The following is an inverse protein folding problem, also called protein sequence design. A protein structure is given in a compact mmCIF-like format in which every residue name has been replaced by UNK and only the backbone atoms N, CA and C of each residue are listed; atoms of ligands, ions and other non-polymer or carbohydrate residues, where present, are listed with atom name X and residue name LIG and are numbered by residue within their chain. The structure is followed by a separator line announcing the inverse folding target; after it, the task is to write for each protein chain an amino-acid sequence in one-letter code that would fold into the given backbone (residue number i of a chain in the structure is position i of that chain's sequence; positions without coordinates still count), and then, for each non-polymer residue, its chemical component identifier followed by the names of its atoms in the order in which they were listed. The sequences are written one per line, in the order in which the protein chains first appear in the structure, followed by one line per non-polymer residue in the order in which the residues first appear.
data_IF_833736043791
#
_entry.id   IF_833736043791
#
_cell.length_a   1.000
_cell.length_b   1.000
_cell.length_c   1.000
_cell.angle_alpha   90.00
_cell.angle_beta   90.00
_cell.angle_gamma   90.00
#
_symmetry.space_group_name_H-M   'P 1'
#
loop_
_entity.id
_entity.type
_entity.pdbx_description
1 polymer ?
#
# COMPACT_ATOMS: atom_id res chain seq x y z
N UNK A 1 1.37 1.55 -34.81
CA UNK A 1 0.65 0.59 -35.54
C UNK A 1 -1.04 0.04 -35.66
N UNK A 2 -1.57 0.53 -34.17
CA UNK A 2 -3.10 0.25 -34.12
C UNK A 2 -4.11 0.77 -34.75
N UNK A 3 -3.80 2.48 -34.87
CA UNK A 3 -4.47 3.30 -35.82
C UNK A 3 -4.74 3.28 -37.00
N UNK A 4 -3.81 2.38 -37.52
CA UNK A 4 -3.72 1.97 -39.30
C UNK A 4 -4.98 1.15 -39.45
N UNK A 5 -5.42 0.09 -38.49
CA UNK A 5 -6.05 -1.05 -38.23
C UNK A 5 -7.71 -0.94 -38.88
N UNK A 6 -7.92 -0.12 -38.09
CA UNK A 6 -9.40 0.72 -37.97
C UNK A 6 -10.07 1.22 -39.00
N UNK A 7 -8.92 2.35 -39.66
CA UNK A 7 -9.73 3.13 -40.86
C UNK A 7 -8.97 2.03 -42.32
N UNK A 8 -8.06 1.31 -41.78
CA UNK A 8 -8.10 -0.36 -43.14
C UNK A 8 -9.08 -0.91 -43.20
N UNK A 9 -10.11 -1.26 -42.20
CA UNK A 9 -11.40 -2.25 -42.46
C UNK A 9 -12.26 -1.26 -43.13
N UNK A 10 -12.41 -0.43 -43.13
CA UNK A 10 -13.63 0.38 -43.61
C UNK A 10 -12.86 1.42 -45.13
N UNK A 11 -11.53 1.76 -44.64
CA UNK A 11 -11.05 2.11 -46.36
C UNK A 11 -10.63 1.03 -46.96
N UNK A 12 -10.29 -0.18 -46.66
CA UNK A 12 -9.96 -1.36 -47.77
C UNK A 12 -11.67 -2.24 -48.01
N UNK A 13 -12.42 -1.66 -47.72
CA UNK A 13 -13.68 -2.07 -48.07
C UNK A 13 -14.32 -1.30 -48.79
N UNK A 14 -13.97 0.63 -48.73
CA UNK A 14 -14.14 1.30 -49.91
C UNK A 14 -13.41 1.19 -50.97
N UNK A 15 -11.77 1.17 -50.61
CA UNK A 15 -10.70 1.06 -51.52
C UNK A 15 -10.80 0.14 -52.48
N UNK A 16 -10.77 -1.38 -52.38
CA UNK A 16 -10.72 -2.67 -52.69
C UNK A 16 -12.07 -2.31 -53.49
N UNK A 17 -12.97 -1.83 -53.13
CA UNK A 17 -14.58 -2.21 -53.97
C UNK A 17 -14.21 -1.20 -54.89
N UNK A 18 -13.45 -0.15 -55.24
CA UNK A 18 -13.61 0.50 -56.53
C UNK A 18 -12.57 0.66 -57.13
N UNK A 19 -11.20 -0.53 -56.97
CA UNK A 19 -10.45 -0.89 -57.52
C UNK A 19 -10.04 -2.52 -57.78
N UNK A 20 -11.02 -3.41 -57.59
CA UNK A 20 -11.28 -4.76 -58.05
C UNK A 20 -11.26 -5.21 -59.03
N UNK A 21 -9.70 -5.41 -59.76
CA UNK A 21 -9.44 -5.53 -61.09
C UNK A 21 -9.63 -6.82 -61.75
N UNK A 22 -9.00 -7.83 -60.73
CA UNK A 22 -9.72 -9.16 -60.65
C UNK A 22 -10.80 -9.95 -60.53
N UNK A 23 -10.98 -11.14 -61.23
CA UNK A 23 -12.39 -11.96 -60.81
C UNK A 23 -12.14 -12.41 -59.11
N UNK A 24 -10.70 -12.75 -58.76
CA UNK A 24 -10.55 -12.78 -57.36
C UNK A 24 -11.18 -11.85 -56.25
N UNK A 25 -10.29 -10.77 -56.69
CA UNK A 25 -10.88 -9.76 -55.60
C UNK A 25 -12.23 -9.42 -55.27
N UNK A 26 -13.08 -9.75 -56.48
CA UNK A 26 -14.62 -9.75 -56.21
C UNK A 26 -15.13 -10.62 -55.76
N UNK A 27 -14.55 -11.68 -55.78
CA UNK A 27 -15.09 -13.18 -54.83
C UNK A 27 -14.21 -12.90 -53.27
N UNK A 28 -13.09 -12.22 -52.96
CA UNK A 28 -12.83 -12.27 -52.53
C UNK A 28 -13.63 -10.88 -51.15
N UNK A 29 -14.23 -10.00 -51.56
CA UNK A 29 -15.16 -8.67 -51.59
C UNK A 29 -16.21 -9.58 -51.30
N UNK A 30 -16.86 -10.50 -51.99
CA UNK A 30 -18.16 -10.64 -51.78
C UNK A 30 -17.71 -11.50 -50.35
N UNK A 31 -17.17 -12.58 -49.85
CA UNK A 31 -16.63 -13.22 -49.09
C UNK A 31 -16.48 -12.59 -47.34
N UNK A 32 -16.54 -11.31 -47.76
CA UNK A 32 -16.20 -10.53 -46.34
C UNK A 32 -17.48 -9.82 -46.32
N UNK A 33 -18.09 -9.12 -47.15
CA UNK A 33 -19.75 -9.06 -46.97
C UNK A 33 -20.16 -9.66 -46.20
N UNK A 34 -20.10 -11.44 -46.67
CA UNK A 34 -20.99 -12.09 -46.09
C UNK A 34 -20.38 -12.61 -45.00
N UNK A 35 -19.15 -12.58 -44.22
CA UNK A 35 -18.66 -12.63 -43.15
C UNK A 35 -19.43 -11.54 -42.13
N UNK A 36 -18.86 -9.85 -42.74
CA UNK A 36 -19.67 -8.88 -41.94
C UNK A 36 -21.13 -8.96 -41.56
N UNK A 37 -21.59 -9.74 -42.88
CA UNK A 37 -23.43 -9.65 -42.61
C UNK A 37 -23.67 -10.73 -41.70
N UNK A 38 -22.82 -11.96 -41.68
CA UNK A 38 -23.24 -12.98 -40.50
C UNK A 38 -22.88 -12.25 -38.92
N UNK A 39 -21.83 -11.96 -39.16
CA UNK A 39 -21.40 -11.18 -37.42
C UNK A 39 -22.86 -9.85 -36.77
N UNK A 40 -23.24 -9.18 -38.11
CA UNK A 40 -24.19 -8.34 -37.90
C UNK A 40 -25.74 -8.99 -37.37
N UNK A 41 -25.79 -10.41 -37.88
CA UNK A 41 -26.77 -11.00 -37.56
C UNK A 41 -27.04 -11.45 -36.12
N UNK A 42 -25.73 -12.42 -35.53
CA UNK A 42 -25.52 -12.19 -34.14
C UNK A 42 -25.64 -11.07 -33.49
N UNK A 43 -25.05 -10.23 -33.56
CA UNK A 43 -25.51 -9.09 -32.63
C UNK A 43 -26.80 -8.92 -33.10
N UNK A 44 -27.53 -8.84 -34.19
CA UNK A 44 -28.88 -8.03 -34.11
C UNK A 44 -30.29 -9.61 -33.64
N UNK A 45 -29.22 -10.63 -33.05
CA UNK A 45 -29.74 -11.72 -32.00
C UNK A 45 -30.06 -11.16 -30.98
N UNK A 46 -28.61 -10.96 -30.42
CA UNK A 46 -28.56 -10.44 -29.05
C UNK A 46 -29.16 -9.23 -28.37
N UNK A 47 -29.47 -8.08 -29.80
CA UNK A 47 -30.14 -6.88 -29.60
C UNK A 47 -32.02 -7.45 -29.42
N UNK A 48 -32.26 -8.17 -30.34
CA UNK A 48 -33.37 -9.09 -30.72
C UNK A 48 -33.64 -9.55 -29.40
N UNK A 49 -33.25 -10.01 -28.56
CA UNK A 49 -33.14 -10.88 -27.07
C UNK A 49 -33.77 -10.11 -26.08
N UNK A 50 -32.38 -8.84 -26.05
CA UNK A 50 -32.33 -7.58 -25.15
C UNK A 50 -33.60 -7.17 -24.92
N UNK A 51 -34.46 -7.46 -25.86
CA UNK A 51 -36.16 -6.32 -26.16
C UNK A 51 -37.02 -6.91 -25.68
N UNK A 52 -36.70 -8.18 -25.63
CA UNK A 52 -37.97 -9.21 -25.11
C UNK A 52 -37.98 -9.48 -23.81
N UNK A 53 -38.85 -9.08 -23.30
CA UNK A 53 -39.58 -9.52 -21.87
C UNK A 53 -39.16 -10.89 -21.10
N UNK A 54 -39.52 -11.81 -22.14
CA UNK A 54 -39.42 -13.07 -21.97
C UNK A 54 -38.22 -13.98 -22.66
N UNK A 55 -37.07 -12.78 -22.98
CA UNK A 55 -36.24 -13.03 -23.73
C UNK A 55 -34.78 -14.06 -22.13
N UNK A 56 -34.47 -15.21 -22.85
CA UNK A 56 -33.40 -15.48 -21.90
C UNK A 56 -32.14 -14.75 -21.81
N UNK A 57 -31.36 -13.79 -21.02
CA UNK A 57 -30.79 -13.52 -21.11
C UNK A 57 -28.80 -14.00 -20.37
N UNK A 58 -29.46 -15.39 -20.11
CA UNK A 58 -28.04 -16.12 -20.48
C UNK A 58 -27.66 -16.21 -21.89
N UNK A 59 -29.10 -16.94 -22.93
CA UNK A 59 -28.32 -16.73 -24.57
C UNK A 59 -28.14 -15.20 -25.25
N UNK A 60 -28.67 -14.58 -24.79
CA UNK A 60 -28.43 -12.95 -25.29
C UNK A 60 -27.13 -13.04 -24.88
N UNK A 61 -26.55 -12.96 -23.69
CA UNK A 61 -25.10 -12.91 -23.15
C UNK A 61 -23.75 -13.71 -24.36
N UNK A 62 -24.64 -14.94 -24.01
CA UNK A 62 -23.69 -16.19 -25.26
C UNK A 62 -23.48 -15.62 -26.46
N UNK A 63 -24.80 -14.86 -27.23
CA UNK A 63 -24.63 -14.43 -28.85
C UNK A 63 -23.91 -12.94 -28.43
N UNK A 64 -23.71 -12.48 -27.35
CA UNK A 64 -23.39 -11.52 -27.88
C UNK A 64 -21.49 -11.25 -27.23
N UNK A 65 -21.41 -12.05 -26.61
CA UNK A 65 -20.23 -12.37 -26.68
C UNK A 65 -19.46 -12.78 -27.88
N UNK A 66 -20.20 -13.67 -28.78
CA UNK A 66 -19.72 -14.03 -29.63
C UNK A 66 -19.63 -12.75 -31.03
N UNK A 67 -20.13 -11.65 -30.47
CA UNK A 67 -20.05 -10.48 -31.85
C UNK A 67 -18.76 -9.45 -30.86
N UNK A 68 -18.62 -9.81 -30.01
CA UNK A 68 -17.44 -8.46 -29.23
C UNK A 68 -16.62 -10.05 -29.52
N UNK A 69 -16.00 -11.32 -29.48
CA UNK A 69 -15.07 -11.99 -30.30
C UNK A 69 -14.76 -11.43 -31.66
N UNK A 70 -15.57 -11.20 -32.47
CA UNK A 70 -15.54 -10.89 -33.89
C UNK A 70 -15.14 -9.55 -34.40
N UNK A 71 -13.84 -9.97 -34.81
CA UNK A 71 -13.38 -8.06 -35.39
C UNK A 71 -14.07 -7.32 -36.31
N UNK A 72 -15.47 -7.85 -36.69
CA UNK A 72 -16.07 -6.73 -37.68
C UNK A 72 -17.30 -6.15 -36.70
N UNK A 73 -17.60 -6.46 -35.39
CA UNK A 73 -18.74 -5.97 -34.64
C UNK A 73 -17.92 -5.64 -33.38
N UNK A 74 -16.81 -5.71 -33.23
CA UNK A 74 -15.97 -5.62 -31.65
C UNK A 74 -15.82 -4.06 -32.14
N UNK A 75 -15.72 -3.39 -33.21
CA UNK A 75 -15.15 -2.02 -33.85
C UNK A 75 -16.83 -1.08 -33.52
N UNK A 76 -17.68 -1.76 -33.38
CA UNK A 76 -18.85 -0.87 -33.30
C UNK A 76 -19.79 -0.73 -31.94
N UNK A 77 -19.59 0.25 -31.68
CA UNK A 77 -20.47 1.38 -30.19
C UNK A 77 -21.70 0.33 -29.79
N UNK A 78 -22.47 0.15 -31.09
CA UNK A 78 -23.76 -0.83 -30.76
C UNK A 78 -23.61 -2.26 -30.26
N UNK A 79 -22.74 -2.51 -29.86
CA UNK A 79 -21.93 -4.32 -29.46
C UNK A 79 -21.76 -3.88 -28.61
N UNK A 80 -21.05 -3.35 -27.54
CA UNK A 80 -20.52 -2.87 -26.35
C UNK A 80 -21.63 -2.51 -25.90
N UNK A 81 -22.55 -1.56 -26.16
CA UNK A 81 -24.06 -0.72 -25.94
C UNK A 81 -24.81 -1.83 -25.33
N UNK A 82 -24.74 -2.63 -26.04
CA UNK A 82 -25.98 -4.34 -26.24
C UNK A 82 -25.45 -5.05 -25.25
N UNK A 83 -23.78 -5.43 -25.15
CA UNK A 83 -23.65 -5.74 -23.68
C UNK A 83 -24.04 -5.47 -22.80
N UNK A 84 -23.50 -4.34 -22.59
CA UNK A 84 -23.35 -3.53 -21.10
C UNK A 84 -25.11 -3.61 -20.83
N UNK A 85 -26.03 -3.44 -21.64
CA UNK A 85 -27.24 -3.51 -21.56
C UNK A 85 -28.05 -4.48 -21.04
N UNK A 86 -27.28 -6.43 -21.33
CA UNK A 86 -27.62 -7.26 -21.14
C UNK A 86 -27.27 -7.56 -19.49
N UNK A 87 -25.96 -7.12 -19.56
CA UNK A 87 -25.57 -7.31 -18.26
C UNK A 87 -26.20 -6.41 -17.03
N UNK A 88 -26.90 -4.79 -17.48
CA UNK A 88 -27.72 -4.56 -16.71
C UNK A 88 -28.75 -4.92 -16.35
N UNK A 89 -29.79 -6.06 -17.40
CA UNK A 89 -30.92 -6.85 -16.88
C UNK A 89 -30.38 -8.14 -16.03
N UNK A 90 -29.33 -8.84 -16.22
CA UNK A 90 -28.96 -9.52 -15.03
C UNK A 90 -28.77 -8.81 -13.77
N UNK A 91 -27.86 -7.89 -13.42
CA UNK A 91 -27.50 -7.24 -12.75
C UNK A 91 -29.12 -6.53 -11.67
N UNK A 92 -29.46 -6.52 -12.50
CA UNK A 92 -31.09 -5.55 -11.94
C UNK A 92 -31.82 -6.81 -11.42
N UNK A 93 -32.10 -7.92 -12.23
CA UNK A 93 -32.64 -8.99 -11.14
C UNK A 93 -31.78 -9.42 -10.11
N UNK A 94 -30.80 -9.61 -9.68
CA UNK A 94 -30.26 -9.38 -8.44
C UNK A 94 -30.50 -8.51 -7.69
N UNK A 95 -30.02 -7.42 -8.49
CA UNK A 95 -30.48 -6.08 -7.10
C UNK A 95 -32.19 -6.61 -6.98
N UNK A 96 -32.72 -6.54 -7.33
CA UNK A 96 -34.19 -6.24 -6.98
C UNK A 96 -34.31 -7.56 -6.22
N UNK A 97 -33.73 -8.73 -5.95
CA UNK A 97 -33.69 -9.54 -4.83
C UNK A 97 -33.15 -9.38 -3.85
N UNK A 98 -31.69 -8.56 -3.77
CA UNK A 98 -30.80 -8.30 -2.53
C UNK A 98 -32.30 -7.17 -1.40
N UNK A 99 -32.81 -6.35 -3.05
CA UNK A 99 -33.61 -5.05 -2.01
C UNK A 99 -34.74 -5.91 -1.20
N UNK A 100 -35.76 -6.93 -1.67
CA UNK A 100 -36.52 -7.69 -1.57
C UNK A 100 -35.71 -8.83 -0.19
N UNK A 101 -34.28 -9.09 0.04
CA UNK A 101 -34.19 -9.67 1.21
C UNK A 101 -34.14 -11.05 0.81
N UNK A 102 -34.20 -11.20 -0.52
CA UNK A 102 -34.39 -12.87 -1.17
C UNK A 102 -32.57 -12.91 -1.41
N UNK A 103 -32.23 -14.42 -1.38
CA UNK A 103 -31.13 -14.81 -1.65
C UNK A 103 -31.07 -14.27 -3.33
N UNK A 104 -30.12 -13.91 -3.36
CA UNK A 104 -29.18 -13.36 -5.14
C UNK A 104 -27.62 -14.34 -5.02
N UNK A 105 -27.29 -14.15 -6.56
CA UNK A 105 -26.27 -14.37 -6.39
C UNK A 105 -24.87 -12.70 -6.63
N UNK A 106 -24.32 -13.13 -5.48
CA UNK A 106 -23.24 -12.35 -5.79
C UNK A 106 -22.21 -12.23 -6.72
N UNK A 107 -22.18 -13.17 -7.67
CA UNK A 107 -21.11 -13.49 -8.89
C UNK A 107 -21.96 -13.25 -9.83
N UNK A 108 -23.10 -12.98 -9.91
CA UNK A 108 -23.81 -12.40 -11.04
C UNK A 108 -24.28 -10.96 -10.91
N UNK A 109 -24.05 -10.27 -9.50
CA UNK A 109 -24.39 -9.24 -8.94
C UNK A 109 -23.21 -8.60 -9.44
N UNK A 110 -22.05 -8.49 -8.89
CA UNK A 110 -21.32 -8.00 -9.04
C UNK A 110 -20.05 -8.27 -10.12
N UNK A 111 -20.26 -9.36 -10.71
CA UNK A 111 -19.50 -9.84 -12.55
C UNK A 111 -20.52 -9.24 -13.04
N UNK A 112 -21.53 -8.89 -13.20
CA UNK A 112 -22.57 -8.29 -14.27
C UNK A 112 -22.53 -6.48 -14.13
N UNK A 113 -21.91 -6.07 -12.98
CA UNK A 113 -21.58 -4.52 -12.68
C UNK A 113 -20.17 -4.33 -13.23
N UNK A 114 -19.30 -5.23 -12.93
CA UNK A 114 -17.78 -4.99 -13.14
C UNK A 114 -18.43 -4.96 -14.91
N UNK A 115 -18.73 -6.05 -15.57
CA UNK A 115 -18.78 -6.25 -17.15
C UNK A 115 -19.64 -4.68 -17.72
N UNK A 116 -20.74 -4.49 -16.99
CA UNK A 116 -20.85 -2.71 -17.52
C UNK A 116 -20.25 -1.93 -17.51
N UNK A 117 -19.63 -1.30 -16.30
CA UNK A 117 -18.25 -0.33 -16.33
C UNK A 117 -17.30 -0.54 -17.71
N UNK A 118 -16.85 -2.03 -17.94
CA UNK A 118 -16.10 -2.15 -19.12
C UNK A 118 -16.65 -1.87 -20.26
N UNK A 119 -17.66 -2.59 -20.29
CA UNK A 119 -18.37 -2.53 -21.71
C UNK A 119 -18.62 -1.05 -22.16
N UNK A 120 -19.46 -0.54 -21.50
CA UNK A 120 -19.94 1.01 -21.16
C UNK A 120 -18.69 1.78 -21.59
N UNK A 121 -17.68 1.91 -20.96
CA UNK A 121 -16.53 2.28 -21.50
C UNK A 121 -15.55 2.38 -22.72
N UNK A 122 -15.64 1.03 -23.27
CA UNK A 122 -15.52 0.32 -24.25
C UNK A 122 -16.45 0.90 -25.93
N UNK A 123 -17.21 1.20 -25.20
CA UNK A 123 -18.42 1.57 -26.07
C UNK A 123 -17.97 3.11 -26.40
N UNK A 124 -17.88 3.76 -25.04
CA UNK A 124 -17.51 5.24 -25.57
C UNK A 124 -15.89 5.18 -26.10
N UNK A 125 -14.94 4.21 -25.75
CA UNK A 125 -13.84 4.59 -26.70
C UNK A 125 -14.25 4.45 -28.01
N UNK A 126 -14.86 3.88 -28.64
CA UNK A 126 -15.18 3.91 -30.20
C UNK A 126 -16.02 4.94 -30.28
N UNK A 127 -16.87 5.46 -29.23
CA UNK A 127 -17.88 6.48 -30.34
C UNK A 127 -16.85 8.32 -30.07
N UNK A 128 -15.90 7.80 -29.26
CA UNK A 128 -15.23 8.82 -28.84
C UNK A 128 -13.75 8.98 -30.49
N UNK A 129 -14.10 8.02 -31.19
CA UNK A 129 -13.61 8.34 -32.60
C UNK A 129 -14.19 9.10 -33.59
N UNK A 130 -13.57 9.90 -34.26
CA UNK A 130 -13.93 10.04 -35.71
C UNK A 130 -14.39 9.24 -36.37
N UNK A 131 -15.58 9.73 -36.49
CA UNK A 131 -16.34 9.15 -38.21
C UNK A 131 -15.47 9.49 -39.30
N UNK A 132 -15.67 8.67 -40.18
CA UNK A 132 -15.47 9.04 -41.96
C UNK A 132 -15.90 10.64 -42.33
N UNK A 133 -16.25 11.59 -41.71
CA UNK A 133 -16.50 12.76 -42.10
C UNK A 133 -15.36 13.57 -41.01
N UNK A 134 -14.47 12.88 -39.59
CA UNK A 134 -13.94 14.07 -39.10
C UNK A 134 -14.92 14.08 -37.60
N UNK A 135 -16.42 13.66 -37.80
CA UNK A 135 -16.92 13.92 -36.70
C UNK A 135 -16.68 12.81 -35.52
N UNK A 136 -16.89 13.19 -34.07
CA UNK A 136 -16.87 12.55 -33.13
C UNK A 136 -18.57 13.04 -32.71
N UNK A 137 -19.31 11.61 -32.34
CA UNK A 137 -20.54 11.41 -31.98
C UNK A 137 -20.49 10.45 -30.85
N UNK A 138 -21.45 10.69 -29.95
CA UNK A 138 -21.48 10.20 -28.43
C UNK A 138 -23.29 9.83 -28.26
N UNK A 139 -24.19 8.46 -29.01
CA UNK A 139 -24.86 8.25 -28.79
C UNK A 139 -25.25 7.56 -27.82
N UNK A 140 -24.30 6.87 -26.97
CA UNK A 140 -24.47 6.58 -25.45
C UNK A 140 -23.89 7.21 -24.26
N UNK A 141 -22.96 7.84 -24.82
CA UNK A 141 -21.90 8.60 -23.25
C UNK A 141 -23.14 9.02 -22.46
N UNK A 142 -23.84 9.76 -22.41
CA UNK A 142 -24.99 10.30 -21.65
C UNK A 142 -25.58 9.12 -20.76
N UNK A 143 -26.43 8.92 -21.64
CA UNK A 143 -27.47 7.51 -20.44
C UNK A 143 -26.35 6.59 -20.21
N UNK A 144 -25.24 6.25 -20.64
CA UNK A 144 -24.84 5.28 -19.79
C UNK A 144 -23.42 6.05 -18.71
N UNK A 145 -23.35 6.96 -18.79
CA UNK A 145 -22.33 7.57 -17.84
C UNK A 145 -23.35 8.06 -16.37
N UNK A 146 -24.31 8.16 -16.74
CA UNK A 146 -25.68 8.66 -15.62
C UNK A 146 -26.10 7.58 -15.49
N UNK A 147 -26.22 5.84 -15.69
CA UNK A 147 -26.38 5.03 -15.37
C UNK A 147 -25.06 4.56 -14.37
N UNK A 148 -23.82 4.08 -14.79
CA UNK A 148 -22.99 4.30 -13.97
C UNK A 148 -22.32 4.78 -12.93
N UNK A 149 -22.13 6.40 -12.79
CA UNK A 149 -22.75 7.02 -12.14
C UNK A 149 -23.08 6.95 -10.69
N UNK A 150 -24.63 6.17 -11.01
CA UNK A 150 -25.36 5.91 -9.95
C UNK A 150 -25.18 4.46 -8.93
N UNK A 151 -24.69 3.74 -9.77
CA UNK A 151 -23.73 2.41 -9.26
C UNK A 151 -22.62 2.11 -9.25
N UNK A 152 -21.75 3.40 -9.33
CA UNK A 152 -20.61 2.91 -9.03
C UNK A 152 -20.13 2.91 -7.67
N UNK A 153 -20.58 3.08 -6.38
CA UNK A 153 -20.88 3.16 -5.35
C UNK A 153 -20.65 1.47 -4.94
N UNK A 154 -21.40 0.60 -5.74
CA UNK A 154 -21.63 -1.01 -5.70
C UNK A 154 -19.96 -2.01 -6.07
N UNK A 155 -19.17 -0.68 -6.68
CA UNK A 155 -18.04 -1.62 -6.80
C UNK A 155 -17.19 -1.50 -5.53
N UNK A 156 -17.27 -0.39 -4.48
CA UNK A 156 -16.80 -0.81 -3.61
C UNK A 156 -17.39 -1.95 -2.41
N UNK A 157 -19.06 -1.74 -2.51
CA UNK A 157 -19.56 -2.72 -1.77
C UNK A 157 -19.13 -4.39 -2.11
N UNK A 158 -18.75 -4.58 -3.43
CA UNK A 158 -18.35 -5.81 -3.49
C UNK A 158 -16.78 -6.15 -3.57
N UNK A 159 -15.94 -5.30 -3.67
CA UNK A 159 -14.70 -5.47 -3.06
C UNK A 159 -14.51 -5.68 -1.62
N UNK A 160 -15.45 -5.12 -1.00
CA UNK A 160 -15.61 -5.41 0.74
C UNK A 160 -16.29 -6.58 1.06
N UNK A 161 -16.91 -7.15 0.01
CA UNK A 161 -17.51 -8.13 0.49
C UNK A 161 -16.87 -9.52 -0.31
N UNK A 162 -16.10 -9.17 -1.21
CA UNK A 162 -15.15 -10.81 -1.80
C UNK A 162 -13.77 -10.41 -0.78
N UNK A 163 -13.44 -9.08 -0.04
CA UNK A 163 -12.53 -8.89 0.68
C UNK A 163 -13.06 -9.42 2.00
N UNK A 164 -13.89 -9.61 2.85
CA UNK A 164 -14.06 -10.29 4.06
C UNK A 164 -14.23 -11.86 3.57
N UNK A 165 -14.37 -12.22 2.18
CA UNK A 165 -14.25 -13.79 1.67
C UNK A 165 -13.17 -14.46 1.50
N UNK A 166 -11.85 -12.90 1.82
CA UNK A 166 -10.57 -13.50 1.42
C UNK A 166 -10.33 -13.94 0.12
N UNK A 167 -11.50 -12.87 -0.70
CA UNK A 167 -11.10 -13.13 -2.27
C UNK A 167 -10.48 -12.20 -2.61
N UNK A 168 -9.14 -12.07 -2.22
CA UNK A 168 -8.41 -10.98 -2.76
C UNK A 168 -8.18 -10.03 -4.13
N UNK A 169 -8.49 -11.34 -5.10
CA UNK A 169 -7.91 -11.26 -6.51
C UNK A 169 -9.86 -10.30 -6.79
N UNK A 170 -10.61 -10.49 -6.45
CA UNK A 170 -12.10 -10.05 -6.96
C UNK A 170 -12.30 -8.85 -6.33
N UNK A 171 -11.30 -8.79 -4.82
CA UNK A 171 -11.64 -7.53 -4.52
C UNK A 171 -10.84 -6.46 -4.92
N UNK A 172 -9.83 -6.63 -5.28
CA UNK A 172 -8.63 -6.29 -5.99
C UNK A 172 -9.71 -5.43 -7.35
N UNK A 173 -10.20 -6.33 -8.14
CA UNK A 173 -10.26 -6.08 -9.40
C UNK A 173 -11.76 -4.74 -8.85
N UNK A 174 -12.75 -4.82 -8.02
CA UNK A 174 -13.57 -4.17 -8.00
C UNK A 174 -13.25 -3.05 -7.39
N UNK A 175 -11.86 -2.90 -6.79
CA UNK A 175 -11.22 -1.46 -5.79
C UNK A 175 -10.92 -0.86 -6.98
N UNK A 176 -9.79 -1.29 -8.06
CA UNK A 176 -8.98 -0.59 -8.85
C UNK A 176 -10.54 -0.36 -9.99
N UNK A 177 -11.21 -0.97 -10.29
CA UNK A 177 -12.18 -0.66 -11.13
C UNK A 177 -13.06 0.85 -10.87
N UNK A 178 -13.15 0.67 -9.40
CA UNK A 178 -13.61 2.06 -8.71
C UNK A 178 -12.89 3.49 -8.62
N UNK A 179 -11.54 3.27 -8.69
CA UNK A 179 -10.72 3.83 -8.77
C UNK A 179 -10.40 4.55 -10.03
N UNK A 180 -10.16 3.70 -11.37
CA UNK A 180 -9.85 4.14 -12.60
C UNK A 180 -11.31 4.50 -13.13
N UNK A 181 -12.14 4.10 -12.68
CA UNK A 181 -13.40 4.51 -13.56
C UNK A 181 -13.62 6.26 -12.99
N UNK A 182 -13.04 6.58 -12.22
CA UNK A 182 -12.82 8.39 -11.66
C UNK A 182 -12.53 8.93 -13.20
N UNK A 183 -11.53 8.28 -13.74
CA UNK A 183 -11.20 9.23 -15.01
C UNK A 183 -11.42 8.24 -16.39
N UNK A 184 -12.43 8.42 -16.24
CA UNK A 184 -13.30 7.32 -17.35
C UNK A 184 -13.95 8.64 -18.41
N UNK A 185 -13.79 9.11 -19.70
CA UNK A 185 -14.16 10.19 -20.44
C UNK A 185 -15.92 10.26 -20.51
N UNK A 186 -16.15 9.66 -20.24
CA UNK A 186 -17.80 9.22 -20.39
C UNK A 186 -18.15 10.01 -18.91
N UNK A 187 -17.25 10.09 -17.65
CA UNK A 187 -17.67 10.37 -16.09
C UNK A 187 -17.23 11.64 -16.39
N UNK A 188 -16.41 12.25 -17.23
CA UNK A 188 -15.41 13.31 -16.96
C UNK A 188 -16.78 14.70 -16.08
N UNK A 189 -17.66 14.99 -16.78
CA UNK A 189 -18.58 15.72 -16.16
C UNK A 189 -19.42 15.62 -14.93
N UNK A 190 -18.75 14.59 -13.88
CA UNK A 190 -18.66 14.23 -12.36
C UNK A 190 -17.73 14.96 -11.62
N UNK A 191 -16.48 14.77 -12.65
CA UNK A 191 -16.05 15.50 -11.72
C UNK A 191 -15.38 14.44 -10.28
N UNK A 192 -15.46 13.00 -10.59
CA UNK A 192 -15.03 12.50 -9.24
C UNK A 192 -13.47 12.44 -8.89
N UNK A 193 -12.53 12.80 -10.18
CA UNK A 193 -11.16 12.87 -9.12
C UNK A 193 -10.77 14.45 -7.98
N UNK A 194 -12.00 14.72 -8.60
CA UNK A 194 -11.43 16.19 -7.21
C UNK A 194 -12.78 16.03 -6.14
N UNK A 195 -13.71 15.41 -6.29
CA UNK A 195 -15.20 15.16 -5.84
C UNK A 195 -15.30 13.62 -4.88
N UNK A 196 -14.97 13.25 -4.75
CA UNK A 196 -14.70 11.68 -4.56
C UNK A 196 -13.45 11.29 -3.57
N UNK A 197 -14.46 11.41 -2.08
CA UNK A 197 -13.88 11.15 -1.10
C UNK A 197 -13.44 9.83 -0.54
N UNK A 198 -13.99 8.68 -1.52
CA UNK A 198 -13.61 7.42 -1.16
C UNK A 198 -12.24 6.94 -1.60
N UNK A 199 -12.24 7.92 -2.54
CA UNK A 199 -10.49 7.41 -3.42
C UNK A 199 -9.38 6.53 -2.90
N UNK A 200 -9.18 7.36 -1.66
CA UNK A 200 -8.16 7.76 -1.00
C UNK A 200 -8.08 6.20 0.02
N UNK A 201 -9.38 5.70 0.53
CA UNK A 201 -9.65 4.65 1.30
C UNK A 201 -9.93 3.29 0.46
N UNK A 202 -10.38 3.41 -0.77
CA UNK A 202 -10.58 2.60 -1.82
C UNK A 202 -9.24 2.02 -2.08
N UNK A 203 -8.53 3.13 -2.67
CA UNK A 203 -7.03 2.96 -2.65
C UNK A 203 -6.14 1.95 -1.53
N UNK A 204 -6.66 2.36 -0.31
CA UNK A 204 -5.62 1.27 0.65
C UNK A 204 -6.06 0.12 0.48
N UNK A 205 -7.74 -0.13 0.47
CA UNK A 205 -7.92 -1.84 0.26
C UNK A 205 -7.82 -1.97 -0.77
N UNK A 206 -6.94 -1.79 -2.16
CA UNK A 206 -7.01 -2.19 -3.23
C UNK A 206 -5.76 -2.24 -3.15
N UNK A 207 -4.63 -2.06 -1.90
CA UNK A 207 -3.27 -1.80 -1.93
C UNK A 207 -3.23 -2.96 -1.12
N UNK A 208 -4.32 -3.44 0.53
CA UNK A 208 -3.83 -4.66 1.13
C UNK A 208 -4.53 -5.57 0.64
N UNK A 209 -5.51 -5.69 -0.41
CA UNK A 209 -5.98 -6.89 -1.20
C UNK A 209 -4.32 -7.73 -2.03
N UNK A 210 -3.86 -6.54 -2.41
CA UNK A 210 -2.43 -6.50 -3.11
C UNK A 210 -1.39 -7.09 -2.07
N UNK A 211 -1.40 -6.91 -1.42
CA UNK A 211 -0.19 -7.35 -0.31
C UNK A 211 -0.88 -8.51 0.45
N UNK A 212 -1.74 -8.60 0.54
CA UNK A 212 -2.44 -10.42 0.53
C UNK A 212 -2.49 -10.74 -0.14
N UNK A 213 -2.26 -11.28 -1.56
CA UNK A 213 -2.17 -11.71 -2.61
C UNK A 213 -0.54 -12.03 -2.67
N UNK A 214 0.41 -10.90 -2.21
CA UNK A 214 1.90 -10.95 -2.38
C UNK A 214 2.64 -10.61 -3.84
N UNK A 215 1.43 -9.63 -4.15
CA UNK A 215 1.91 -9.10 -5.45
C UNK A 215 1.74 -7.51 -5.26
N UNK A 216 2.88 -7.06 -4.77
CA UNK A 216 3.85 -6.46 -4.13
C UNK A 216 3.11 -4.79 -5.47
N UNK A 217 3.45 -5.24 -6.96
CA UNK A 217 3.37 -4.26 -8.22
C UNK A 217 1.81 -3.80 -7.95
N UNK A 218 1.09 -4.42 -7.61
CA UNK A 218 -0.05 -4.02 -7.63
C UNK A 218 -1.06 -3.80 -6.10
N UNK A 219 -0.16 -3.69 -5.20
CA UNK A 219 -0.07 -3.03 -4.13
C UNK A 219 0.65 -1.17 -4.24
N UNK A 220 1.23 -1.28 -5.19
CA UNK A 220 2.10 -0.24 -4.46
C UNK A 220 1.03 0.53 -6.38
N UNK A 221 0.37 -0.18 -6.96
CA UNK A 221 -0.25 0.79 -8.07
C UNK A 221 -0.82 2.41 -7.34
N UNK A 222 -1.79 2.22 -6.23
CA UNK A 222 -2.71 2.99 -5.71
C UNK A 222 -2.30 4.03 -4.49
N UNK A 223 -1.04 2.94 -3.42
CA UNK A 223 -1.24 3.38 -2.17
C UNK A 223 -1.00 4.98 -2.24
N UNK A 224 -0.20 5.56 -3.42
CA UNK A 224 -0.05 6.80 -3.39
C UNK A 224 -0.95 7.75 -3.09
N UNK A 225 -2.07 7.36 -3.41
CA UNK A 225 -3.56 7.91 -3.02
C UNK A 225 -3.78 8.00 -1.62
N UNK A 226 -3.74 6.99 -0.97
CA UNK A 226 -4.39 6.75 0.76
C UNK A 226 -3.21 7.75 1.42
N UNK A 227 -1.94 7.99 1.30
CA UNK A 227 -0.75 8.09 2.38
C UNK A 227 -1.34 9.57 3.11
N UNK A 228 -2.35 10.57 2.65
CA UNK A 228 -2.54 11.55 2.91
C UNK A 228 -3.72 11.61 3.88
N UNK A 229 -4.50 10.23 3.72
CA UNK A 229 -5.74 10.08 4.30
C UNK A 229 -5.25 9.87 6.06
N UNK A 230 -5.93 10.65 6.82
CA UNK A 230 -6.06 10.97 8.29
C UNK A 230 -6.25 9.45 9.05
N UNK A 231 -7.13 8.54 8.42
CA UNK A 231 -7.04 7.31 9.32
C UNK A 231 -6.74 5.95 8.82
N UNK A 232 -6.10 6.10 7.37
CA UNK A 232 -5.41 5.05 6.70
C UNK A 232 -3.81 5.16 6.09
N UNK A 233 -3.58 6.36 5.95
CA UNK A 233 -2.60 7.03 5.37
C UNK A 233 -1.10 6.16 6.04
N UNK A 234 -1.22 6.21 7.44
CA UNK A 234 -0.09 5.50 8.29
C UNK A 234 0.13 3.91 7.94
N UNK A 235 -0.95 3.14 7.96
CA UNK A 235 -0.88 1.90 7.47
C UNK A 235 -0.63 1.70 5.78
N UNK A 236 -0.74 2.57 5.12
CA UNK A 236 -1.21 2.93 3.65
C UNK A 236 0.67 2.65 3.93
N UNK A 237 1.60 3.97 4.21
CA UNK A 237 3.04 4.39 4.40
C UNK A 237 3.75 2.52 4.78
N UNK A 238 3.16 2.05 5.94
CA UNK A 238 3.29 0.87 6.35
C UNK A 238 3.43 -0.07 5.45
N UNK A 239 2.30 -0.02 4.58
CA UNK A 239 2.56 -1.51 3.48
C UNK A 239 3.31 -1.10 2.49
N UNK A 240 3.46 -0.17 1.33
CA UNK A 240 4.22 0.91 0.60
C UNK A 240 5.52 0.29 1.62
N UNK A 241 6.12 0.70 2.25
CA UNK A 241 7.57 0.10 2.99
C UNK A 241 7.47 -1.02 3.20
N UNK A 242 6.46 -1.71 3.32
CA UNK A 242 6.46 -3.36 3.37
C UNK A 242 6.82 -4.28 1.78
N UNK A 243 5.46 -3.70 0.78
CA UNK A 243 5.86 -3.42 -0.34
C UNK A 243 7.17 -4.36 -0.69
N UNK A 244 8.34 -2.82 -0.98
CA UNK A 244 9.58 -2.53 -1.50
C UNK A 244 9.81 -3.25 -0.99
N UNK A 245 10.07 -3.56 0.51
CA UNK A 245 11.16 -4.72 1.10
C UNK A 245 11.14 -6.11 0.86
N UNK A 246 9.46 -6.57 0.44
CA UNK A 246 9.20 -7.86 -0.14
C UNK A 246 9.77 -7.81 -1.38
N UNK A 247 9.80 -6.71 -2.22
CA UNK A 247 10.22 -6.98 -3.40
C UNK A 247 12.06 -6.61 -3.53
N UNK A 248 12.32 -6.93 -2.51
CA UNK A 248 14.18 -6.15 -2.37
C UNK A 248 14.40 -5.38 -3.10
N UNK A 249 13.61 -3.95 -2.94
CA UNK A 249 13.70 -2.59 -3.72
C UNK A 249 14.37 -1.98 -2.75
N UNK A 250 15.42 -2.10 -2.33
CA UNK A 250 16.13 -1.26 -1.21
C UNK A 250 16.57 -0.25 -1.00
N UNK A 251 16.07 0.40 -2.55
CA UNK A 251 16.12 1.89 -2.59
C UNK A 251 15.24 2.57 -2.49
N UNK A 252 14.10 2.25 -3.33
CA UNK A 252 13.01 2.43 -3.03
C UNK A 252 12.51 2.40 -1.09
N UNK A 253 12.70 1.41 -1.18
CA UNK A 253 12.40 1.11 0.50
C UNK A 253 13.12 2.28 1.49
N UNK A 254 14.14 2.02 1.85
CA UNK A 254 14.89 3.32 2.35
C UNK A 254 14.35 4.48 2.19
N UNK A 255 14.20 4.47 0.82
CA UNK A 255 13.68 6.21 0.54
C UNK A 255 12.27 6.07 1.34
N UNK A 256 11.36 5.21 0.90
CA UNK A 256 10.28 5.07 1.50
C UNK A 256 10.50 5.29 3.63
N UNK A 257 11.21 4.59 3.63
CA UNK A 257 11.58 4.63 5.22
C UNK A 257 11.80 5.81 5.67
N UNK A 258 12.43 6.78 5.00
CA UNK A 258 13.07 8.10 5.06
C UNK A 258 11.27 8.99 5.27
N UNK A 259 11.25 9.10 4.37
CA UNK A 259 9.58 10.01 4.10
C UNK A 259 8.63 9.47 5.10
N UNK A 260 8.51 8.04 5.48
CA UNK A 260 7.33 7.68 6.83
C UNK A 260 8.28 7.90 7.78
N UNK A 261 9.61 8.04 8.85
CA UNK A 261 9.90 8.66 10.14
C UNK A 261 9.79 9.96 9.87
N UNK A 262 9.66 10.92 8.65
CA UNK A 262 9.51 12.59 8.82
C UNK A 262 7.97 12.68 8.71
N UNK A 263 6.79 12.15 8.70
CA UNK A 263 5.76 12.03 8.30
C UNK A 263 4.90 11.46 9.64
N UNK A 264 5.59 10.05 10.37
CA UNK A 264 4.99 9.52 11.31
C UNK A 264 6.15 9.15 12.27
N UNK A 265 6.82 10.20 12.77
CA UNK A 265 8.21 9.95 13.69
C UNK A 265 7.98 9.00 14.73
N UNK A 266 6.80 9.17 15.45
CA UNK A 266 6.42 8.13 16.83
C UNK A 266 5.96 6.91 16.25
N UNK A 267 6.32 6.57 15.12
CA UNK A 267 5.94 5.48 14.78
C UNK A 267 7.37 3.97 14.64
N UNK A 268 7.80 3.43 15.42
CA UNK A 268 8.97 2.95 16.07
C UNK A 268 8.92 1.77 14.35
N UNK A 269 8.36 1.15 13.92
CA UNK A 269 8.61 0.08 12.81
C UNK A 269 9.50 0.78 12.10
N UNK A 270 8.96 2.20 11.44
CA UNK A 270 9.66 2.94 10.35
C UNK A 270 11.16 2.71 10.58
N UNK A 271 11.48 3.48 11.98
CA UNK A 271 12.80 4.14 12.37
C UNK A 271 13.50 2.82 12.51
N UNK A 272 12.86 1.77 13.22
CA UNK A 272 13.65 0.97 13.59
C UNK A 272 14.56 -0.19 12.70
N UNK A 273 13.88 -0.08 11.48
CA UNK A 273 13.83 -0.84 9.97
C UNK A 273 15.09 0.35 9.51
N UNK A 274 15.20 1.54 9.55
CA UNK A 274 16.00 2.03 9.05
C UNK A 274 17.23 2.45 9.70
N UNK A 275 17.40 2.31 11.02
CA UNK A 275 18.44 1.92 11.91
C UNK A 275 19.04 0.52 11.35
N UNK A 276 18.25 -0.59 11.43
CA UNK A 276 18.51 -2.03 10.99
C UNK A 276 19.60 -1.61 9.72
N UNK A 277 18.60 -1.33 8.72
CA UNK A 277 19.08 -1.01 7.27
C UNK A 277 20.85 -0.51 7.16
N UNK A 278 20.78 1.19 8.26
CA UNK A 278 22.32 1.66 8.07
C UNK A 278 23.63 0.57 8.85
N UNK A 279 23.01 0.26 10.03
CA UNK A 279 23.54 -0.47 10.80
C UNK A 279 24.31 -1.75 10.09
N UNK A 280 23.44 -2.41 9.63
CA UNK A 280 23.89 -3.35 8.65
C UNK A 280 24.86 -3.40 7.34
N UNK A 281 24.72 -1.82 7.15
CA UNK A 281 25.70 -2.03 5.76
C UNK A 281 27.11 -0.83 6.26
N UNK A 282 27.10 -0.98 7.49
CA UNK A 282 28.30 0.58 7.76
C UNK A 282 27.99 1.76 7.16
N UNK A 283 27.10 2.01 6.87
CA UNK A 283 26.33 3.61 6.45
C UNK A 283 25.89 4.47 8.12
N UNK A 284 26.34 4.44 8.93
CA UNK A 284 25.87 5.08 10.03
C UNK A 284 26.14 6.60 9.69
N UNK A 285 27.20 7.16 9.20
CA UNK A 285 26.83 8.36 8.80
C UNK A 285 26.28 9.10 8.30
N UNK A 286 25.34 8.28 7.02
CA UNK A 286 24.02 8.86 6.75
C UNK A 286 23.00 8.57 7.09
N UNK A 287 23.01 8.19 8.24
CA UNK A 287 22.03 7.99 9.21
C UNK A 287 22.16 9.02 10.03
N UNK A 288 22.98 9.74 10.49
CA UNK A 288 23.76 11.04 11.45
C UNK A 288 23.09 12.00 10.66
N UNK A 289 23.82 11.94 9.27
CA UNK A 289 23.01 13.16 8.66
C UNK A 289 21.80 13.48 8.08
N UNK A 290 20.91 12.24 7.90
CA UNK A 290 19.59 12.30 8.05
C UNK A 290 19.05 12.80 9.65
N UNK A 291 19.46 12.44 10.44
CA UNK A 291 18.79 13.06 12.07
C UNK A 291 19.45 14.50 11.87
N UNK A 292 20.01 14.97 11.92
CA UNK A 292 21.40 16.43 11.60
C UNK A 292 20.28 17.04 10.84
N UNK A 293 19.68 16.78 9.79
CA UNK A 293 18.67 17.30 8.65
C UNK A 293 17.48 17.87 8.94
N UNK A 294 16.75 16.37 9.78
CA UNK A 294 15.52 16.49 10.26
C UNK A 294 15.67 18.01 11.71
N UNK A 295 16.06 17.77 12.23
CA UNK A 295 16.76 18.34 13.63
C UNK A 295 16.75 20.04 13.23
N UNK A 296 17.69 20.49 12.43
CA UNK A 296 18.02 21.60 11.65
C UNK A 296 16.60 22.02 10.69
N UNK A 297 15.49 21.40 10.39
CA UNK A 297 14.46 21.52 9.33
C UNK A 297 13.31 22.05 10.56
N UNK A 298 13.65 21.87 11.79
CA UNK A 298 12.74 22.07 12.84
C UNK A 298 11.69 21.00 13.48
N UNK A 299 12.31 19.94 13.04
CA UNK A 299 11.65 18.44 13.30
C UNK A 299 12.47 18.08 14.78
N UNK A 300 12.12 18.84 15.80
CA UNK A 300 12.89 18.86 17.16
C UNK A 300 12.01 17.50 17.99
N UNK A 301 12.60 16.38 17.58
CA UNK A 301 11.41 14.92 18.37
C UNK A 301 12.48 14.23 19.05
N UNK A 302 12.01 13.66 20.51
CA UNK A 302 12.97 12.68 20.81
C UNK A 302 13.86 11.71 19.76
N UNK A 303 13.17 10.72 19.42
CA UNK A 303 13.43 10.08 18.08
C UNK A 303 15.02 10.53 17.17
N UNK A 304 15.33 11.93 17.14
CA UNK A 304 16.47 12.07 16.13
C UNK A 304 17.53 11.93 17.34
N UNK A 305 17.46 12.81 18.65
CA UNK A 305 18.36 12.36 19.35
C UNK A 305 18.56 11.25 19.32
N UNK A 306 17.74 10.03 20.27
CA UNK A 306 17.88 8.52 20.36
C UNK A 306 18.76 8.43 19.07
N UNK A 307 18.03 8.86 17.75
CA UNK A 307 19.51 7.86 16.74
C UNK A 307 20.65 8.29 17.06
N UNK A 308 21.41 9.69 17.11
CA UNK A 308 22.49 10.25 17.31
C UNK A 308 23.16 9.31 18.61
N UNK A 309 22.57 9.02 19.55
CA UNK A 309 22.85 8.58 20.68
C UNK A 309 23.31 6.85 20.36
N UNK A 310 22.38 6.43 19.14
CA UNK A 310 22.60 5.41 18.98
C UNK A 310 23.89 4.78 18.00
N UNK A 311 24.00 5.57 16.99
CA UNK A 311 25.17 5.96 16.33
C UNK A 311 26.60 5.95 17.03
N UNK A 312 26.44 6.95 18.02
CA UNK A 312 27.60 7.13 19.14
C UNK A 312 28.08 5.81 19.37
N UNK A 313 26.45 5.28 20.56
CA UNK A 313 26.93 3.98 21.17
C UNK A 313 27.83 3.31 20.39
N UNK A 314 27.42 2.91 18.90
CA UNK A 314 28.01 1.79 18.02
C UNK A 314 29.25 1.83 17.98
N UNK A 315 29.81 3.52 17.28
CA UNK A 315 31.05 3.94 17.46
C UNK A 315 31.72 4.20 18.65
N UNK A 316 31.59 3.67 19.53
CA UNK A 316 31.65 3.47 21.00
C UNK A 316 32.42 4.40 21.56
N UNK A 317 31.72 5.88 21.29
CA UNK A 317 31.34 7.18 21.51
C UNK A 317 30.42 7.03 22.87
N UNK A 318 31.06 6.89 23.52
CA UNK A 318 29.54 6.15 25.26
C UNK A 318 29.70 8.04 25.79
N UNK A 319 30.68 8.99 25.20
CA UNK A 319 30.70 10.34 26.36
C UNK A 319 28.96 10.84 25.24
N UNK A 320 29.43 11.06 24.02
CA UNK A 320 28.79 11.92 22.90
C UNK A 320 27.24 10.82 23.20
N UNK A 321 27.23 9.68 23.25
CA UNK A 321 25.93 8.88 22.94
C UNK A 321 25.40 9.39 24.80
N UNK A 322 25.94 9.30 25.67
CA UNK A 322 25.04 9.91 26.92
C UNK A 322 24.31 11.32 26.69
N UNK A 323 25.12 12.38 25.96
CA UNK A 323 24.74 13.62 25.88
C UNK A 323 22.91 13.42 24.56
N UNK A 324 22.88 12.35 23.93
CA UNK A 324 22.07 12.69 23.18
C UNK A 324 20.97 12.01 23.69
N UNK A 325 21.38 10.64 24.40
CA UNK A 325 20.55 9.94 25.22
C UNK A 325 19.41 11.29 26.31
N UNK A 326 20.30 11.75 27.18
CA UNK A 326 20.00 13.09 27.95
C UNK A 326 18.94 13.56 27.51
N UNK A 327 19.42 13.71 26.28
CA UNK A 327 18.48 15.15 25.14
C UNK A 327 17.31 14.37 25.08
N UNK A 328 16.90 13.03 24.70
CA UNK A 328 15.93 12.31 24.13
C UNK A 328 15.35 12.08 25.21
N UNK A 329 15.81 11.90 26.47
CA UNK A 329 15.03 12.03 27.74
C UNK A 329 14.33 13.27 28.05
N UNK A 330 14.99 14.39 27.70
CA UNK A 330 14.47 15.71 28.03
C UNK A 330 13.37 15.79 27.26
N UNK A 331 13.27 15.43 25.94
CA UNK A 331 11.88 15.80 24.80
C UNK A 331 10.95 14.62 25.38
N UNK A 332 11.42 13.23 25.96
CA UNK A 332 10.35 12.78 26.33
C UNK A 332 10.75 11.94 27.57
N UNK A 333 10.25 12.28 28.87
CA UNK A 333 10.53 11.15 29.72
C UNK A 333 10.08 10.03 30.04
N UNK A 334 9.16 9.51 28.72
CA UNK A 334 8.76 8.18 29.20
C UNK A 334 9.60 7.30 27.90
N UNK A 335 10.57 7.98 26.87
CA UNK A 335 11.50 6.94 26.53
C UNK A 335 12.34 6.04 27.11
N UNK A 336 11.32 4.81 27.21
CA UNK A 336 12.13 3.60 27.62
C UNK A 336 13.38 3.05 27.12
N UNK A 337 13.72 3.34 25.58
CA UNK A 337 14.38 2.74 25.10
C UNK A 337 16.14 4.10 25.82
N UNK A 338 15.62 5.11 25.64
CA UNK A 338 16.37 6.09 25.74
C UNK A 338 17.73 5.77 27.73
N UNK A 339 16.31 5.58 28.16
CA UNK A 339 16.83 5.10 29.76
C UNK A 339 17.66 3.23 29.73
N UNK A 340 17.59 2.29 28.85
CA UNK A 340 18.31 1.35 28.38
C UNK A 340 19.42 1.41 28.07
N UNK A 341 19.90 2.39 27.01
CA UNK A 341 20.78 2.95 26.29
C UNK A 341 21.92 3.77 27.30
N UNK A 342 21.62 4.15 27.90
CA UNK A 342 21.84 5.62 28.82
C UNK A 342 22.92 4.67 30.13
N UNK A 343 21.98 3.75 30.50
CA UNK A 343 22.50 2.97 31.56
C UNK A 343 23.70 1.67 31.04
N UNK A 344 23.54 1.15 29.89
CA UNK A 344 24.30 0.45 28.89
C UNK A 344 25.49 1.30 28.89
N UNK A 345 25.66 2.72 28.32
CA UNK A 345 26.80 3.85 28.02
C UNK A 345 27.39 3.74 29.37
N UNK A 346 26.83 3.70 30.66
CA UNK A 346 27.50 4.26 31.62
C UNK A 346 28.01 2.72 32.35
N UNK A 347 27.49 1.63 32.27
CA UNK A 347 28.02 0.33 32.02
C UNK A 347 29.49 -0.10 31.59
N UNK A 348 29.24 0.58 30.15
CA UNK A 348 30.56 0.40 29.18
C UNK A 348 31.42 0.96 29.71
N UNK A 349 31.43 2.83 30.24
CA UNK A 349 32.32 3.51 30.49
C UNK A 349 33.02 2.59 31.54
N UNK A 350 32.28 2.14 32.62
CA UNK A 350 32.80 1.90 33.95
C UNK A 350 33.90 0.23 33.34
N UNK A 351 33.67 -0.76 32.75
CA UNK A 351 33.97 -1.89 31.75
C UNK A 351 35.45 -1.14 31.33
N UNK A 352 35.43 -0.34 30.24
CA UNK A 352 36.70 0.27 29.76
C UNK A 352 37.79 1.03 30.77
N UNK A 353 37.12 1.33 31.79
CA UNK A 353 38.09 1.91 33.34
C UNK A 353 38.30 0.63 34.17
N UNK A 354 37.60 0.25 34.33
CA UNK A 354 37.76 -1.09 34.92
C UNK A 354 39.08 -1.88 34.32
N UNK A 355 39.13 -2.49 33.01
CA UNK A 355 39.95 -3.09 32.00
C UNK A 355 41.41 -2.16 32.04
N UNK A 356 41.41 -0.87 32.36
CA UNK A 356 42.37 0.37 32.67
C UNK A 356 43.27 -0.17 34.16
N UNK A 357 42.65 -0.85 34.59
CA UNK A 357 43.47 -0.55 36.10
C UNK A 357 43.65 -2.57 36.10
N UNK A 358 43.60 -3.81 35.69
CA UNK A 358 43.55 -4.76 35.63
C UNK A 358 44.89 -5.28 36.04
N UNK A 359 46.07 -4.76 35.50
CA UNK A 359 47.20 -5.33 35.79
C UNK A 359 47.43 -4.42 37.07
N UNK A 360 47.15 -3.12 37.73
CA UNK A 360 47.70 -2.52 38.69
C UNK A 360 47.73 -3.65 40.00
N UNK A 361 47.76 -3.51 41.01
CA UNK A 361 48.30 -4.07 42.71
C UNK A 361 46.60 -3.31 42.94
N UNK A 362 46.04 -4.31 43.56
CA UNK A 362 44.73 -4.00 44.36
C UNK A 362 44.89 -2.96 46.06
N UNK A 363 46.31 -3.54 46.08
CA UNK A 363 47.03 -2.21 47.21
C UNK A 363 47.16 -0.89 47.00
N UNK A 364 47.43 -0.62 46.01
CA UNK A 364 48.23 0.62 44.95
C UNK A 364 46.92 1.81 44.76
N UNK A 365 47.49 2.69 45.06
CA UNK A 365 46.68 4.58 45.31
C UNK A 365 45.96 4.69 43.91
N UNK A 366 46.66 4.01 42.52
CA UNK A 366 46.03 4.26 41.84
C UNK A 366 45.09 2.85 41.00
N UNK A 367 45.08 1.44 41.79
CA UNK A 367 43.85 1.06 41.60
C UNK A 367 42.73 1.17 42.59
N UNK A 368 42.87 1.77 43.59
CA UNK A 368 41.70 2.21 44.46
C UNK A 368 41.06 3.67 43.89
N UNK A 369 41.57 4.47 43.36
CA UNK A 369 41.31 5.57 42.61
C UNK A 369 40.45 5.47 41.40
N UNK A 370 41.52 4.25 40.60
CA UNK A 370 40.27 4.01 39.51
C UNK A 370 39.00 3.13 39.78
N UNK A 371 39.41 1.84 40.55
CA UNK A 371 37.89 1.45 41.15
C UNK A 371 36.88 2.32 41.59
N UNK A 372 37.23 3.55 42.24
CA UNK A 372 36.29 4.52 42.64
C UNK A 372 35.45 5.18 41.50
N UNK A 373 36.25 5.42 40.81
CA UNK A 373 35.87 6.18 39.43
C UNK A 373 34.96 4.82 38.37
N UNK A 374 35.28 3.93 38.58
CA UNK A 374 34.30 2.88 37.83
C UNK A 374 33.08 2.79 38.92
N UNK A 375 32.52 2.91 40.09
CA UNK A 375 31.82 3.01 40.92
C UNK A 375 31.15 4.30 40.49
N UNK A 376 31.80 5.20 40.81
CA UNK A 376 30.87 6.72 39.78
C UNK A 376 29.92 6.27 38.86
N UNK A 377 30.40 5.26 37.70
CA UNK A 377 29.50 5.11 36.76
C UNK A 377 28.48 4.44 37.00
N UNK A 378 28.65 3.54 37.91
CA UNK A 378 27.76 2.62 38.47
C UNK A 378 26.50 3.31 39.03
N UNK A 379 27.45 4.00 39.85
CA UNK A 379 26.31 5.84 40.52
C UNK A 379 25.69 6.59 39.65
N UNK A 380 25.75 6.37 38.29
CA UNK A 380 24.96 7.31 37.45
C UNK A 380 24.02 6.07 36.40
N UNK A 381 24.42 5.10 36.49
CA UNK A 381 23.57 4.39 36.08
C UNK A 381 22.57 3.36 36.54
N UNK A 382 22.21 3.50 38.20
CA UNK A 382 21.78 3.07 39.03
C UNK A 382 20.40 3.44 38.91
N UNK A 383 20.10 5.08 39.39
CA UNK A 383 19.17 5.73 39.01
C UNK A 383 18.37 6.13 37.55
N UNK A 384 19.31 5.46 36.44
CA UNK A 384 18.38 5.44 35.44
C UNK A 384 17.80 4.02 35.27
N UNK A 385 18.34 2.81 35.53
CA UNK A 385 17.65 1.41 35.47
C UNK A 385 16.60 1.74 36.42
N UNK A 386 16.66 2.65 37.75
CA UNK A 386 15.73 2.52 38.27
C UNK A 386 14.48 3.17 38.19
N UNK A 387 14.59 4.35 37.23
CA UNK A 387 13.17 5.06 36.12
C UNK A 387 13.05 4.40 35.39
N UNK A 388 13.71 3.51 34.95
CA UNK A 388 13.23 2.41 33.52
C UNK A 388 11.89 1.43 34.55
N UNK A 389 12.64 0.80 35.26
CA UNK A 389 11.74 -0.03 36.06
C UNK A 389 10.39 0.45 36.42
N UNK A 390 9.95 2.28 36.44
CA UNK A 390 9.15 3.02 36.92
C UNK A 390 8.49 3.13 35.56
N UNK A 391 9.34 2.95 34.30
CA UNK A 391 8.49 3.37 33.42
C UNK A 391 7.75 1.85 32.28
N UNK A 392 8.20 0.67 33.19
CA UNK A 392 7.75 -0.62 32.43
C UNK A 392 6.48 -0.79 33.08
N UNK A 393 5.59 -0.43 31.85
CA UNK A 393 4.34 -1.35 31.82
C UNK A 393 3.60 -2.62 31.72
N UNK A 394 4.91 -3.35 31.36
CA UNK A 394 4.67 -4.57 30.99
C UNK A 394 4.25 -5.46 29.62
N UNK A 395 4.25 -4.40 28.81
CA UNK A 395 3.83 -4.33 27.17
C UNK A 395 5.30 -4.95 26.33
N UNK A 396 6.27 -4.27 26.90
CA UNK A 396 8.06 -4.94 26.09
C UNK A 396 8.21 -5.89 27.15
N UNK A 397 8.77 -7.18 26.75
CA UNK A 397 9.81 -8.02 28.07
C UNK A 397 11.36 -7.19 28.22
N UNK A 398 11.25 -6.97 26.83
CA UNK A 398 12.96 -6.28 26.65
C UNK A 398 13.39 -5.15 28.14
N UNK A 399 12.16 -4.45 28.07
CA UNK A 399 12.23 -3.68 28.75
C UNK A 399 12.42 -3.98 30.19
N UNK A 400 11.63 -4.97 30.83
CA UNK A 400 12.10 -5.71 31.88
C UNK A 400 13.20 -6.49 31.91
N UNK A 401 13.77 -7.20 31.15
CA UNK A 401 15.07 -7.66 31.08
C UNK A 401 16.40 -6.66 31.25
N UNK A 402 16.00 -5.72 30.56
CA UNK A 402 16.96 -4.42 30.75
C UNK A 402 17.23 -3.87 31.72
N UNK A 403 15.85 -3.53 32.57
CA UNK A 403 16.50 -2.86 34.11
C UNK A 403 16.77 -4.15 35.05
N UNK A 404 16.13 -5.28 34.97
CA UNK A 404 16.54 -6.32 35.97
C UNK A 404 18.09 -6.38 35.76
N UNK A 405 18.42 -6.95 34.73
CA UNK A 405 20.00 -7.03 34.57
C UNK A 405 20.89 -5.86 34.93
N UNK A 406 20.36 -4.47 34.15
CA UNK A 406 20.74 -3.29 34.97
C UNK A 406 21.26 -3.11 36.12
N UNK A 407 19.91 -2.97 37.06
CA UNK A 407 19.89 -2.92 38.42
C UNK A 407 20.55 -4.13 39.25
N UNK A 408 20.67 -5.29 38.73
CA UNK A 408 21.76 -6.60 38.98
C UNK A 408 23.13 -6.01 39.25
N UNK A 409 23.59 -5.58 37.97
CA UNK A 409 25.18 -5.17 37.77
C UNK A 409 25.42 -3.88 38.55
N UNK A 410 24.64 -3.33 38.99
CA UNK A 410 24.49 -1.84 39.57
C UNK A 410 24.91 -2.26 41.14
N UNK A 411 23.54 -3.01 41.76
CA UNK A 411 24.26 -3.82 43.26
C UNK A 411 25.15 -4.50 43.31
N UNK A 412 25.14 -5.38 42.56
CA UNK A 412 26.54 -6.15 42.77
C UNK A 412 27.58 -5.49 43.14
N UNK A 413 28.24 -4.01 41.78
CA UNK A 413 29.52 -3.19 42.07
C UNK A 413 29.61 -2.40 43.18
N UNK A 414 28.12 -2.12 43.38
CA UNK A 414 28.17 -0.72 44.53
C UNK A 414 27.89 -1.81 45.74
N UNK A 415 28.03 -3.04 46.14
CA UNK A 415 28.54 -3.65 47.30
C UNK A 415 26.98 -3.54 48.02
N UNK A 416 25.61 -3.37 47.27
CA UNK A 416 24.62 -3.22 47.86
C UNK A 416 23.62 -4.29 48.52
N UNK A 417 23.73 -5.18 49.23
CA UNK A 417 23.63 -6.36 49.83
C UNK A 417 22.00 -6.73 49.92
N UNK A 418 21.39 -6.09 50.44
CA UNK A 418 19.66 -6.09 50.80
C UNK A 418 19.34 -6.07 49.21
N UNK A 419 19.76 -5.41 48.38
CA UNK A 419 19.17 -5.11 46.88
C UNK A 419 19.71 -5.85 46.24
N UNK A 420 20.81 -6.50 46.07
CA UNK A 420 21.09 -7.41 45.69
C UNK A 420 20.28 -8.71 45.84
N UNK A 421 20.38 -9.11 46.58
CA UNK A 421 19.14 -10.21 47.10
C UNK A 421 18.21 -10.33 46.57
N UNK A 422 17.18 -8.63 46.78
CA UNK A 422 16.30 -8.53 46.40
C UNK A 422 16.01 -8.95 44.70
N UNK A 423 17.14 -8.60 44.10
CA UNK A 423 16.63 -8.65 42.72
C UNK A 423 16.86 -10.08 42.16
N UNK A 424 18.11 -10.74 42.83
CA UNK A 424 18.67 -11.97 42.34
C UNK A 424 17.36 -12.98 42.77
N UNK A 425 16.13 -12.89 43.52
CA UNK A 425 15.05 -13.27 44.06
C UNK A 425 14.41 -13.24 42.90
N UNK A 426 14.15 -11.59 42.23
CA UNK A 426 12.75 -11.31 41.65
C UNK A 426 13.36 -11.81 40.23
N UNK A 427 14.73 -12.48 39.87
CA UNK A 427 15.33 -13.23 38.82
C UNK A 427 14.71 -14.31 38.80
N UNK A 428 14.82 -14.88 39.73
CA UNK A 428 14.96 -16.22 40.14
C UNK A 428 16.01 -16.87 40.15
N UNK A 429 16.98 -16.23 40.29
CA UNK A 429 18.43 -16.87 40.55
C UNK A 429 18.61 -17.19 41.80
#
# INVERSE_FOLDING_TARGET
MKRIVLFAMAALVACSVSFAQTKADKEAAKALKAEIKAANKVLKQAQNMLADQAGNMGEAEKLINQAIENPHTNVIADTWNTAGQIQKKLYDKENEKMYLQQPYSEDVFFGSLSKMFNYFNKCDEIESQPNAKGKVIHKFREANAELLSGIRPNLVSGGVTYFNKDDNQRAYDLFSQYIESAKYPMLEKYNFVATDTFINVVSYYASLAGMKMEKYDLALKYIDNALDDPEVGENAMQYKCMAYGNMGDTVAWVKTLKEAVEKYPNKEYFYSNLISYYNNHDQNDELMAFADDMLKSGNDLPIFYFVKGFINQNAKNYDAAIEQYKLTIEKDPAYTGAYRNLGICYCQLAQDKSDAITTLSMKSKEYKTGMEEVKSYYRLALPVYEKLRTLDDGSDPDVKVAWQSGLYTCYYMLNMGPEFEAIEKEMGM
#
